data_IF_653376297480
#
_entry.id   IF_653376297480
#
_cell.length_a   1.000
_cell.length_b   1.000
_cell.length_c   1.000
_cell.angle_alpha   90.00
_cell.angle_beta   90.00
_cell.angle_gamma   90.00
#
_symmetry.space_group_name_H-M   'P 1'
#
loop_
_entity.id
_entity.type
_entity.pdbx_description
1 polymer ?
#
# COMPACT_ATOMS: atom_id res chain seq x y z
N UNK A 1 14.58 -50.51 2.07
CA UNK A 1 14.19 -49.23 2.58
C UNK A 1 12.70 -48.83 2.05
N UNK A 2 12.21 -48.78 3.18
CA UNK A 2 10.25 -49.32 3.18
C UNK A 2 9.83 -47.41 2.52
N UNK A 3 9.46 -47.53 1.29
CA UNK A 3 8.70 -45.81 0.77
C UNK A 3 7.76 -45.46 1.81
N UNK A 4 7.92 -44.33 2.47
CA UNK A 4 7.08 -43.43 2.78
C UNK A 4 5.65 -43.43 1.91
N UNK A 5 4.35 -43.56 2.52
CA UNK A 5 3.41 -43.59 1.72
C UNK A 5 3.10 -42.02 1.29
N UNK A 6 3.19 -41.89 0.28
CA UNK A 6 3.47 -40.25 -0.58
C UNK A 6 1.78 -39.63 0.18
N UNK A 7 2.46 -38.44 1.08
CA UNK A 7 1.47 -37.64 1.33
C UNK A 7 0.01 -37.20 -0.02
N UNK A 8 -1.35 -37.56 0.49
CA UNK A 8 -2.25 -37.17 -0.52
C UNK A 8 -2.24 -35.46 -0.44
N UNK A 9 -2.10 -35.45 -1.60
CA UNK A 9 -1.87 -33.60 -2.25
C UNK A 9 -2.62 -33.81 -3.38
N UNK A 10 -3.96 -34.81 -3.26
CA UNK A 10 -5.11 -34.36 -4.91
C UNK A 10 -5.66 -33.50 -4.70
N UNK A 11 -6.14 -32.71 -5.62
CA UNK A 11 -7.27 -32.12 -6.03
C UNK A 11 -8.73 -32.27 -5.14
N UNK A 12 -9.45 -33.13 -4.42
CA UNK A 12 -10.04 -33.77 -3.65
C UNK A 12 -9.97 -33.88 -2.40
N UNK A 13 -8.37 -33.68 -1.93
CA UNK A 13 -7.98 -33.58 -0.80
C UNK A 13 -7.93 -32.24 -0.44
N UNK A 14 -7.27 -31.28 -1.33
CA UNK A 14 -7.09 -30.24 -1.16
C UNK A 14 -8.66 -28.84 -1.08
N UNK A 15 -9.42 -29.43 -1.66
CA UNK A 15 -10.73 -28.90 -1.83
C UNK A 15 -11.36 -29.28 0.13
N UNK A 16 -11.15 -30.38 0.26
CA UNK A 16 -11.77 -31.15 1.75
C UNK A 16 -11.41 -30.71 2.73
N UNK A 17 -9.71 -29.80 2.79
CA UNK A 17 -8.46 -29.37 3.76
C UNK A 17 -9.20 -27.71 3.87
N UNK A 18 -9.09 -27.53 2.30
CA UNK A 18 -9.26 -25.75 2.74
C UNK A 18 -10.99 -25.49 2.97
N UNK A 19 -11.93 -26.64 2.39
CA UNK A 19 -13.01 -26.00 3.17
C UNK A 19 -13.24 -26.71 4.13
N UNK A 20 -12.68 -27.13 5.37
CA UNK A 20 -12.97 -27.18 6.46
C UNK A 20 -11.87 -26.24 7.53
N UNK A 21 -10.68 -25.76 6.51
CA UNK A 21 -10.19 -24.68 7.59
C UNK A 21 -10.98 -23.17 7.68
N UNK A 22 -11.69 -22.83 5.93
CA UNK A 22 -13.27 -22.32 6.16
C UNK A 22 -14.19 -22.38 6.90
N UNK A 23 -14.50 -23.47 7.25
CA UNK A 23 -15.55 -23.88 8.31
C UNK A 23 -15.62 -23.28 9.69
N UNK A 24 -13.97 -23.76 10.12
CA UNK A 24 -13.24 -23.64 11.28
C UNK A 24 -13.69 -21.73 11.35
N UNK A 25 -12.46 -21.20 11.06
CA UNK A 25 -12.25 -19.87 10.33
C UNK A 25 -13.29 -18.84 10.78
N UNK A 26 -14.39 -19.61 10.51
CA UNK A 26 -15.55 -18.24 10.83
C UNK A 26 -15.48 -17.99 11.81
N UNK A 27 -15.35 -19.29 12.80
CA UNK A 27 -16.08 -18.92 14.39
C UNK A 27 -14.33 -18.40 15.16
N UNK A 28 -13.62 -19.00 14.75
CA UNK A 28 -12.13 -18.71 15.43
C UNK A 28 -11.62 -17.43 15.47
N UNK A 29 -11.68 -17.36 16.75
CA UNK A 29 -10.65 -15.85 17.24
C UNK A 29 -9.33 -15.28 16.65
N UNK A 30 -9.10 -14.35 16.54
CA UNK A 30 -7.66 -14.06 15.65
C UNK A 30 -6.79 -14.54 16.10
N UNK A 31 -5.95 -14.38 17.49
CA UNK A 31 -5.01 -15.00 18.23
C UNK A 31 -5.20 -16.29 18.22
N UNK A 32 -5.88 -17.39 17.29
CA UNK A 32 -5.75 -19.07 17.41
C UNK A 32 -5.31 -19.00 15.78
N UNK A 33 -5.35 -18.36 14.81
CA UNK A 33 -4.98 -18.04 13.08
C UNK A 33 -3.99 -19.35 13.22
N UNK A 34 -3.02 -18.88 13.63
CA UNK A 34 -1.66 -19.33 13.86
C UNK A 34 -1.92 -20.88 14.08
N UNK A 35 -2.53 -21.38 14.78
CA UNK A 35 -2.94 -22.85 15.27
C UNK A 35 -3.39 -23.54 14.23
N UNK A 36 -4.70 -22.75 13.71
CA UNK A 36 -5.36 -23.20 12.47
C UNK A 36 -4.32 -23.31 11.18
N UNK A 37 -3.34 -22.18 10.44
CA UNK A 37 -2.38 -22.82 9.80
C UNK A 37 -1.55 -23.73 9.72
N UNK A 38 -1.10 -24.17 11.33
CA UNK A 38 0.25 -25.23 11.66
C UNK A 38 -0.97 -26.28 11.79
N UNK A 39 -1.62 -26.70 11.86
CA UNK A 39 -2.66 -27.75 11.26
C UNK A 39 -2.88 -28.13 10.40
N UNK A 40 -3.44 -26.88 9.30
CA UNK A 40 -3.08 -27.07 7.73
C UNK A 40 -2.13 -27.20 7.08
N UNK A 41 -1.06 -26.87 7.34
CA UNK A 41 0.43 -26.79 7.01
C UNK A 41 1.09 -28.43 7.51
N UNK A 42 1.04 -29.03 8.67
CA UNK A 42 1.42 -30.07 9.03
C UNK A 42 0.40 -31.35 8.61
N UNK A 43 -0.92 -31.01 7.81
CA UNK A 43 -1.58 -31.94 7.10
C UNK A 43 -1.35 -32.02 5.74
N UNK A 44 -0.71 -31.18 5.30
CA UNK A 44 0.38 -30.97 4.21
C UNK A 44 1.74 -31.53 4.21
N UNK A 45 1.47 -32.09 5.08
CA UNK A 45 3.45 -32.76 5.11
C UNK A 45 4.44 -31.17 5.63
N UNK A 46 4.00 -30.25 5.88
CA UNK A 46 4.88 -28.91 6.09
C UNK A 46 5.22 -28.73 7.53
N UNK A 47 6.33 -28.09 7.66
CA UNK A 47 6.76 -27.55 9.04
C UNK A 47 6.85 -26.07 8.92
N UNK A 48 7.43 -25.76 10.66
CA UNK A 48 7.72 -24.66 10.73
C UNK A 48 6.79 -23.21 10.11
N UNK A 49 5.60 -23.30 9.88
CA UNK A 49 5.22 -21.87 9.28
C UNK A 49 5.17 -21.41 10.08
N UNK A 50 5.19 -19.93 9.22
CA UNK A 50 5.62 -18.44 9.63
C UNK A 50 4.90 -17.65 8.59
N UNK A 51 4.16 -16.50 9.18
CA UNK A 51 3.38 -15.56 8.75
C UNK A 51 4.47 -14.18 9.26
N UNK A 52 4.55 -13.21 8.09
CA UNK A 52 5.66 -12.06 8.12
C UNK A 52 4.78 -11.30 7.55
N UNK A 53 4.46 -10.37 8.29
CA UNK A 53 3.35 -9.01 8.09
C UNK A 53 4.69 -7.31 7.57
N UNK A 54 3.88 -6.66 6.82
CA UNK A 54 4.93 -5.41 6.54
C UNK A 54 4.47 -4.15 7.73
N UNK A 55 5.38 -3.80 8.75
CA UNK A 55 5.51 -3.12 9.06
C UNK A 55 4.85 -1.67 8.85
N UNK A 56 4.70 -0.52 9.65
CA UNK A 56 3.92 0.56 9.26
C UNK A 56 5.43 1.48 8.75
N UNK A 57 6.66 1.53 9.00
CA UNK A 57 7.53 1.92 8.21
C UNK A 57 7.74 1.04 6.83
N UNK A 58 6.83 -0.29 6.51
CA UNK A 58 7.26 -0.15 5.53
C UNK A 58 8.90 -0.82 5.19
N UNK A 59 9.92 -1.18 5.98
CA UNK A 59 10.88 -1.12 6.23
C UNK A 59 11.11 -2.77 6.57
N UNK A 60 10.64 -3.42 7.43
CA UNK A 60 10.12 -5.04 7.66
C UNK A 60 9.53 -5.52 7.27
N UNK A 61 9.55 -6.54 7.43
CA UNK A 61 8.67 -7.63 7.32
C UNK A 61 8.79 -8.92 8.76
N UNK A 62 7.82 -8.54 9.62
CA UNK A 62 7.50 -8.59 11.28
C UNK A 62 6.74 -10.06 11.08
N UNK A 63 7.45 -11.00 11.97
CA UNK A 63 6.65 -12.46 12.62
C UNK A 63 5.68 -12.08 13.48
N UNK A 64 4.25 -12.20 12.64
CA UNK A 64 3.33 -12.84 13.33
C UNK A 64 3.28 -13.57 14.57
N UNK A 65 3.23 -13.45 16.00
CA UNK A 65 3.42 -13.82 16.80
C UNK A 65 2.30 -14.45 17.78
N UNK A 66 1.73 -15.63 17.08
CA UNK A 66 0.83 -16.90 17.50
C UNK A 66 1.04 -18.08 17.70
N UNK A 67 0.42 -18.80 18.42
CA UNK A 67 0.68 -20.08 18.68
C UNK A 67 0.43 -21.16 17.74
N UNK A 68 1.09 -21.79 17.31
CA UNK A 68 1.77 -22.90 16.07
C UNK A 68 2.26 -22.18 14.98
N UNK A 69 2.65 -20.54 14.85
CA UNK A 69 3.85 -19.94 14.20
C UNK A 69 5.11 -20.38 14.52
N UNK A 70 6.34 -20.52 14.02
CA UNK A 70 7.66 -20.01 13.87
C UNK A 70 7.49 -18.52 14.24
N UNK A 71 8.58 -18.62 15.36
CA UNK A 71 8.98 -16.62 15.49
C UNK A 71 10.29 -16.55 15.08
N UNK A 72 10.86 -15.75 14.98
CA UNK A 72 11.57 -14.88 14.54
C UNK A 72 12.37 -13.87 14.61
N UNK A 73 13.30 -13.08 13.90
CA UNK A 73 13.53 -11.74 14.14
C UNK A 73 12.49 -11.23 12.40
N UNK A 74 12.82 -10.26 12.99
CA UNK A 74 12.06 -9.02 11.67
C UNK A 74 13.19 -8.98 10.31
N UNK A 75 12.34 -9.06 9.08
CA UNK A 75 13.48 -9.38 8.00
C UNK A 75 13.36 -7.94 7.15
N UNK A 76 14.96 -7.37 6.58
CA UNK A 76 14.65 -6.49 6.13
C UNK A 76 13.85 -6.74 4.66
N UNK A 77 13.05 -5.90 3.91
CA UNK A 77 12.29 -6.30 2.63
C UNK A 77 13.29 -6.08 1.68
N UNK A 78 14.15 -5.05 1.59
CA UNK A 78 15.02 -4.95 0.23
C UNK A 78 16.47 -6.00 0.67
N UNK A 79 16.43 -6.34 1.61
CA UNK A 79 18.13 -7.52 1.87
C UNK A 79 17.27 -9.51 1.99
N UNK A 80 15.78 -9.72 2.30
CA UNK A 80 15.81 -10.60 2.62
C UNK A 80 14.89 -11.88 1.54
N UNK A 81 14.96 -13.06 1.47
CA UNK A 81 14.30 -13.66 0.47
C UNK A 81 12.93 -13.34 0.70
N UNK A 82 12.57 -13.31 2.16
CA UNK A 82 10.67 -13.01 2.31
C UNK A 82 10.83 -11.88 2.01
N UNK A 83 11.40 -10.66 1.93
CA UNK A 83 11.33 -9.24 1.08
C UNK A 83 11.28 -9.07 -0.15
N UNK A 84 12.00 -10.62 -1.17
CA UNK A 84 12.00 -10.51 -3.04
C UNK A 84 10.32 -11.46 -2.65
N UNK A 85 9.89 -12.28 -1.92
CA UNK A 85 9.03 -12.37 -2.21
C UNK A 85 7.47 -11.36 -2.14
N UNK A 86 8.01 -10.68 -1.49
CA UNK A 86 7.04 -9.26 -0.90
C UNK A 86 6.87 -8.68 -1.83
N UNK A 87 8.15 -8.24 -2.74
CA UNK A 87 8.42 -7.13 -3.53
C UNK A 87 7.80 -7.99 -4.91
N UNK A 88 8.05 -8.52 -4.86
CA UNK A 88 8.08 -8.99 -6.46
C UNK A 88 6.35 -9.97 -7.00
N UNK A 89 5.42 -10.00 -5.53
CA UNK A 89 4.22 -10.43 -5.35
C UNK A 89 4.68 -11.97 -5.68
N UNK A 90 5.40 -12.82 -6.19
CA UNK A 90 5.78 -14.05 -6.45
C UNK A 90 6.18 -15.14 -5.77
N UNK A 91 6.04 -16.55 -6.02
CA UNK A 91 6.69 -17.51 -4.43
C UNK A 91 8.49 -17.58 -4.76
N UNK A 92 8.83 -17.72 -3.91
CA UNK A 92 9.82 -17.95 -3.87
C UNK A 92 10.77 -19.06 -3.42
N UNK A 93 11.18 -20.14 -3.78
CA UNK A 93 11.27 -21.26 -2.99
C UNK A 93 12.90 -21.47 -2.84
N UNK A 94 13.38 -21.66 -1.27
CA UNK A 94 14.95 -22.00 -1.05
C UNK A 94 15.67 -23.53 -0.60
N UNK A 95 16.44 -24.33 -0.95
CA UNK A 95 16.86 -25.46 -0.95
C UNK A 95 16.93 -25.37 0.66
N UNK A 96 16.68 -25.78 1.35
CA UNK A 96 17.20 -26.27 2.80
C UNK A 96 18.08 -27.49 3.28
N UNK A 97 18.70 -27.62 4.47
CA UNK A 97 19.37 -29.15 4.06
C UNK A 97 18.67 -30.48 4.40
N UNK A 98 17.29 -30.34 4.72
CA UNK A 98 16.26 -31.29 5.43
C UNK A 98 14.98 -30.59 4.48
N UNK A 99 15.08 -30.11 3.35
CA UNK A 99 13.59 -29.88 2.48
C UNK A 99 13.84 -29.00 1.82
N UNK A 100 12.93 -27.97 1.52
CA UNK A 100 12.75 -26.89 0.41
C UNK A 100 11.93 -25.62 1.44
N UNK A 101 12.42 -24.43 1.54
CA UNK A 101 11.03 -23.74 2.25
C UNK A 101 10.46 -22.85 1.17
N UNK A 102 9.55 -22.83 1.17
CA UNK A 102 8.51 -21.66 0.27
C UNK A 102 8.35 -20.75 1.10
N UNK A 103 8.65 -19.21 0.39
CA UNK A 103 7.71 -17.87 0.85
C UNK A 103 6.40 -17.47 -0.14
N UNK A 104 5.26 -17.33 0.34
CA UNK A 104 4.42 -17.22 -0.80
C UNK A 104 4.01 -16.02 -0.16
N UNK A 105 3.70 -15.20 -0.78
CA UNK A 105 2.56 -13.76 -0.96
C UNK A 105 1.48 -13.94 -0.75
N UNK A 106 1.09 -13.23 0.54
CA UNK A 106 -0.07 -13.24 0.74
C UNK A 106 -0.79 -11.65 0.36
N UNK A 107 -1.54 -12.08 -0.26
CA UNK A 107 -2.50 -11.15 -1.30
C UNK A 107 -3.85 -11.61 -1.22
N UNK A 108 -4.29 -10.39 -0.39
CA UNK A 108 -6.33 -10.10 -0.68
C UNK A 108 -6.28 -9.29 -1.76
N UNK A 109 -6.97 -9.74 -2.83
CA UNK A 109 -7.43 -9.46 -4.13
C UNK A 109 -6.15 -8.52 -5.00
N UNK A 110 -6.06 -7.25 -4.64
CA UNK A 110 -4.87 -6.20 -4.73
C UNK A 110 -4.23 -5.89 -4.21
N UNK A 111 -4.35 -6.22 -2.67
CA UNK A 111 -4.01 -5.73 -1.81
C UNK A 111 -2.33 -6.77 -1.19
N UNK A 112 -1.39 -6.56 -0.68
CA UNK A 112 -0.31 -7.35 -0.35
C UNK A 112 -0.03 -7.32 1.23
N UNK A 113 -0.52 -8.02 1.65
CA UNK A 113 -0.61 -8.33 3.40
C UNK A 113 0.53 -8.47 3.71
N UNK A 114 1.55 -9.69 3.44
CA UNK A 114 3.16 -9.75 4.02
C UNK A 114 3.12 -11.22 3.17
N UNK A 115 3.86 -12.37 3.88
CA UNK A 115 4.31 -12.83 3.38
C UNK A 115 4.11 -13.86 4.47
N UNK A 116 3.50 -15.49 3.60
CA UNK A 116 3.75 -16.66 4.12
C UNK A 116 4.73 -17.58 3.92
N UNK A 117 5.95 -18.43 4.93
CA UNK A 117 6.70 -19.14 5.07
C UNK A 117 6.26 -20.56 5.35
N UNK A 118 6.64 -21.61 4.84
CA UNK A 118 6.83 -23.16 4.93
C UNK A 118 7.91 -23.86 4.23
N UNK A 119 8.09 -24.94 5.45
CA UNK A 119 9.24 -25.62 5.03
C UNK A 119 8.59 -27.35 4.46
N UNK A 120 8.67 -27.76 3.54
CA UNK A 120 8.66 -29.00 3.03
C UNK A 120 9.71 -29.69 2.96
N UNK A 121 9.59 -31.35 3.19
CA UNK A 121 10.61 -32.12 3.22
C UNK A 121 10.46 -32.39 1.22
N UNK A 122 9.41 -32.48 0.61
CA UNK A 122 9.60 -32.29 -1.06
C UNK A 122 8.49 -31.03 -1.25
N UNK A 123 8.82 -30.70 -2.28
CA UNK A 123 7.98 -29.80 -3.32
C UNK A 123 7.80 -30.26 -4.71
N UNK A 124 6.22 -30.60 -4.31
CA UNK A 124 5.79 -30.75 -5.81
C UNK A 124 5.12 -29.89 -6.19
N UNK A 125 4.29 -29.94 -7.33
CA UNK A 125 3.37 -29.03 -8.59
C UNK A 125 2.04 -28.89 -7.43
N UNK A 126 1.10 -30.39 -7.29
CA UNK A 126 0.57 -30.14 -6.06
C UNK A 126 0.71 -29.85 -5.00
N UNK A 127 1.78 -29.60 -4.01
CA UNK A 127 2.12 -28.91 -2.90
C UNK A 127 2.11 -27.28 -3.02
N UNK A 128 2.91 -26.76 -4.27
CA UNK A 128 2.84 -25.68 -4.48
C UNK A 128 1.17 -25.20 -4.88
N UNK A 129 0.65 -25.37 -5.99
CA UNK A 129 -1.01 -25.25 -5.90
C UNK A 129 -1.69 -25.37 -4.88
N UNK A 130 -1.40 -25.94 -3.82
CA UNK A 130 -2.31 -26.28 -2.55
C UNK A 130 -1.77 -25.00 -1.42
N UNK A 131 -0.64 -24.77 -1.25
CA UNK A 131 0.30 -23.70 -0.64
C UNK A 131 -0.26 -22.25 -1.27
N UNK A 132 -0.46 -22.17 -2.87
CA UNK A 132 -1.04 -20.97 -2.94
C UNK A 132 -1.97 -20.91 -2.58
N UNK A 133 -2.62 -22.09 -2.52
CA UNK A 133 -4.96 -21.47 -2.41
C UNK A 133 -4.65 -21.01 -0.60
N UNK A 134 -3.98 -21.24 0.05
CA UNK A 134 -3.54 -21.57 1.30
C UNK A 134 -3.18 -20.38 1.68
N UNK A 135 -2.48 -19.47 0.69
CA UNK A 135 -2.08 -18.63 1.15
C UNK A 135 -2.76 -17.07 0.66
N UNK A 136 -3.76 -17.27 -0.06
CA UNK A 136 -4.95 -16.25 -0.61
C UNK A 136 -6.16 -16.85 0.54
N UNK A 137 -5.91 -17.77 0.93
CA UNK A 137 -7.27 -18.01 2.00
C UNK A 137 -6.77 -17.21 3.53
N UNK A 138 -5.28 -17.63 3.68
CA UNK A 138 -4.90 -16.49 4.86
C UNK A 138 -4.77 -15.20 4.78
N UNK A 139 -4.19 -14.64 3.31
CA UNK A 139 -4.60 -13.10 3.32
C UNK A 139 -5.65 -12.83 3.71
N UNK A 140 -7.06 -13.28 3.24
CA UNK A 140 -8.51 -13.02 3.57
C UNK A 140 -8.74 -13.09 5.10
N UNK A 141 -8.34 -14.04 5.67
CA UNK A 141 -8.82 -13.82 7.01
C UNK A 141 -7.74 -13.28 7.90
N UNK A 142 -6.63 -12.78 7.24
CA UNK A 142 -5.75 -11.64 7.73
C UNK A 142 -6.68 -10.45 8.44
N UNK A 143 -7.35 -9.94 6.71
CA UNK A 143 -7.62 -8.45 6.54
C UNK A 143 -9.05 -8.87 7.12
N UNK A 144 -9.89 -10.27 7.02
CA UNK A 144 -11.59 -9.88 7.44
C UNK A 144 -10.89 -9.81 9.35
N UNK A 145 -10.30 -10.29 9.43
CA UNK A 145 -9.97 -10.49 11.41
C UNK A 145 -9.10 -9.06 11.66
N UNK A 146 -8.80 -8.46 10.56
CA UNK A 146 -7.86 -6.84 11.25
C UNK A 146 -9.04 -6.42 12.05
N UNK A 147 -10.07 -5.80 11.01
CA UNK A 147 -11.37 -4.84 11.57
C UNK A 147 -11.57 -5.09 12.95
N UNK A 148 -11.40 -6.04 14.10
CA UNK A 148 -12.00 -6.52 15.20
C UNK A 148 -10.67 -7.21 16.03
N UNK A 149 -9.83 -6.68 15.61
CA UNK A 149 -8.44 -7.05 16.25
C UNK A 149 -7.53 -6.37 16.01
N UNK A 150 -6.46 -6.21 16.85
CA UNK A 150 -5.52 -4.99 17.82
C UNK A 150 -4.28 -5.91 17.36
N UNK A 151 -4.24 -7.31 17.30
CA UNK A 151 -3.58 -8.45 16.97
C UNK A 151 -2.39 -7.88 15.84
N UNK A 152 -3.15 -8.08 14.53
CA UNK A 152 -2.06 -7.12 13.09
C UNK A 152 -1.69 -5.92 13.92
N UNK A 153 -2.59 -4.92 14.04
CA UNK A 153 -1.67 -3.49 14.22
C UNK A 153 -0.75 -3.62 15.37
N UNK A 154 -0.72 -4.38 16.49
CA UNK A 154 0.48 -4.49 17.30
C UNK A 154 1.49 -5.12 16.77
N UNK A 155 1.37 -6.36 15.80
CA UNK A 155 2.50 -6.75 15.05
C UNK A 155 3.38 -6.16 14.32
N UNK A 156 2.51 -5.23 13.26
CA UNK A 156 3.07 -4.19 12.25
C UNK A 156 3.97 -2.79 12.99
N UNK A 157 3.21 -2.70 14.42
CA UNK A 157 4.10 -1.50 14.89
C UNK A 157 5.73 -1.62 15.70
N UNK A 158 6.75 -1.84 14.86
CA UNK A 158 7.86 -1.59 15.84
C UNK A 158 8.29 -0.70 16.36
N UNK A 159 7.64 0.31 16.16
CA UNK A 159 8.26 1.73 17.05
C UNK A 159 6.68 2.58 17.99
N UNK A 160 7.38 3.43 18.77
CA UNK A 160 6.08 4.19 19.87
C UNK A 160 5.56 5.04 18.43
N UNK A 161 4.03 4.89 18.35
CA UNK A 161 3.32 6.19 17.29
C UNK A 161 2.39 6.80 18.00
N UNK A 162 2.43 8.19 17.54
CA UNK A 162 1.78 9.24 17.64
C UNK A 162 0.30 8.84 17.89
N UNK A 163 -0.66 9.84 18.45
CA UNK A 163 -2.28 9.79 18.40
C UNK A 163 -2.41 10.57 16.94
N UNK A 164 -1.56 11.22 16.18
CA UNK A 164 -1.48 11.61 15.08
C UNK A 164 -1.83 10.93 13.57
N UNK A 165 -0.36 10.14 13.65
CA UNK A 165 -0.29 8.49 13.10
C UNK A 165 -1.41 7.37 13.18
N UNK A 166 -1.59 7.23 14.43
CA UNK A 166 -2.97 6.45 14.47
C UNK A 166 -3.88 6.58 13.56
N UNK A 167 -4.43 8.01 13.64
CA UNK A 167 -5.41 8.40 12.93
C UNK A 167 -5.23 8.38 11.26
N UNK A 168 -4.38 8.95 11.14
CA UNK A 168 -3.78 8.85 9.70
C UNK A 168 -3.70 7.14 9.04
N UNK A 169 -3.08 6.21 9.68
CA UNK A 169 -3.45 5.21 9.23
C UNK A 169 -4.25 4.61 9.07
N UNK A 170 -5.39 5.10 10.20
CA UNK A 170 -6.55 4.17 10.23
C UNK A 170 -7.72 4.53 9.22
N UNK A 171 -7.17 6.14 8.55
CA UNK A 171 -7.38 6.71 7.61
C UNK A 171 -7.14 6.21 5.85
N UNK A 172 -5.95 5.61 5.90
CA UNK A 172 -5.39 5.33 4.48
C UNK A 172 -6.22 4.48 4.27
N UNK A 173 -6.20 4.10 2.84
CA UNK A 173 -6.70 2.65 2.08
C UNK A 173 -5.60 1.62 2.44
N UNK A 174 -5.77 0.72 1.66
CA UNK A 174 -4.64 -0.42 1.46
C UNK A 174 -3.68 0.54 0.64
N UNK A 175 -2.23 0.44 1.10
CA UNK A 175 -1.71 0.76 0.02
C UNK A 175 -1.00 0.25 -1.01
N UNK A 176 -1.38 -0.42 -1.55
CA UNK A 176 -1.10 -1.27 -2.54
C UNK A 176 -2.62 -1.59 -3.43
N UNK A 177 -2.50 -1.67 -4.79
CA UNK A 177 -3.77 -2.34 -5.63
C UNK A 177 -3.10 -2.78 -7.09
N UNK A 178 -3.58 -3.99 -7.22
CA UNK A 178 -2.83 -4.51 -7.91
C UNK A 178 -4.20 -5.43 -9.24
N UNK A 179 -4.67 -4.65 -10.08
CA UNK A 179 -5.48 -5.14 -11.00
C UNK A 179 -5.28 -5.16 -11.96
N UNK A 180 -5.95 -6.28 -13.53
CA UNK A 180 -5.91 -5.95 -14.87
C UNK A 180 -5.07 -4.70 -15.59
N UNK A 181 -6.29 -3.88 -15.17
CA UNK A 181 -5.93 -2.44 -16.08
C UNK A 181 -5.49 -1.71 -15.26
N UNK A 182 -5.23 -1.38 -14.06
CA UNK A 182 -4.59 -0.34 -12.96
C UNK A 182 -3.53 -0.90 -11.91
N UNK A 183 -2.48 -0.38 -11.91
CA UNK A 183 -1.83 -0.65 -10.34
C UNK A 183 -1.73 0.60 -9.53
N UNK A 184 -1.49 0.38 -8.30
CA UNK A 184 -1.03 1.59 -7.45
C UNK A 184 -0.20 1.37 -6.35
N UNK A 185 0.51 1.93 -5.79
CA UNK A 185 0.99 1.96 -4.85
C UNK A 185 1.56 3.49 -4.14
N UNK A 186 0.90 3.34 -2.63
CA UNK A 186 1.17 4.62 -2.16
C UNK A 186 2.41 4.05 -1.04
N UNK A 187 2.93 5.12 -0.45
CA UNK A 187 3.98 4.76 0.75
C UNK A 187 3.61 6.90 1.29
N UNK A 188 3.64 6.64 2.72
CA UNK A 188 4.08 7.52 4.00
C UNK A 188 5.07 7.59 4.90
N UNK A 189 5.78 8.62 4.73
CA UNK A 189 7.28 9.14 5.65
C UNK A 189 6.62 10.60 6.38
N UNK A 190 6.79 10.13 7.35
CA UNK A 190 8.02 9.52 8.49
C UNK A 190 6.77 8.34 8.85
N UNK A 191 6.45 7.66 9.33
CA UNK A 191 5.51 6.30 9.28
C UNK A 191 4.97 6.70 10.70
N UNK A 192 5.43 7.19 11.62
CA UNK A 192 5.23 7.02 13.11
C UNK A 192 4.44 8.41 13.52
N UNK A 193 5.78 9.43 13.30
CA UNK A 193 5.06 10.03 13.77
C UNK A 193 4.85 11.39 12.94
N UNK A 194 3.69 11.11 11.63
CA UNK A 194 3.11 12.10 10.80
C UNK A 194 1.87 12.57 11.40
N UNK A 195 1.62 13.68 10.18
CA UNK A 195 0.37 14.60 10.63
C UNK A 195 -0.42 15.43 9.89
N UNK A 196 -0.26 15.48 8.90
CA UNK A 196 -0.98 16.46 7.84
C UNK A 196 -1.11 15.95 6.72
N UNK A 197 -0.28 14.89 5.81
CA UNK A 197 -0.29 14.30 4.69
C UNK A 197 -1.25 12.95 4.76
N UNK A 198 -2.02 12.98 3.21
CA UNK A 198 -2.71 12.03 3.13
C UNK A 198 -3.40 11.16 1.60
N UNK A 199 -3.22 10.67 1.37
CA UNK A 199 -4.23 9.78 0.12
C UNK A 199 -5.60 9.08 0.27
N UNK A 200 -5.75 9.20 -0.63
CA UNK A 200 -7.28 7.75 -0.39
C UNK A 200 -7.58 7.68 -2.05
N UNK A 201 -8.01 6.20 -2.47
CA UNK A 201 -8.48 5.73 -3.88
C UNK A 201 -9.60 4.85 -3.86
N UNK A 202 -10.33 5.01 -4.66
CA UNK A 202 -11.43 4.14 -5.05
C UNK A 202 -11.69 3.07 -6.31
N UNK A 203 -11.63 2.16 -6.62
CA UNK A 203 -12.07 1.40 -7.94
C UNK A 203 -13.60 1.25 -8.34
N UNK A 204 -14.97 2.41 -8.32
CA UNK A 204 -16.20 1.95 -8.99
C UNK A 204 -16.83 1.56 -10.00
N UNK A 205 -16.67 0.32 -10.29
CA UNK A 205 -16.79 -0.41 -11.82
C UNK A 205 -15.46 0.24 -12.56
N UNK A 206 -15.59 0.55 -13.70
CA UNK A 206 -14.20 1.39 -13.94
C UNK A 206 -13.62 2.47 -13.86
N UNK A 207 -14.09 3.04 -13.24
CA UNK A 207 -13.87 4.72 -12.94
C UNK A 207 -12.65 4.30 -11.42
N UNK A 208 -11.40 4.49 -11.79
CA UNK A 208 -10.33 5.07 -10.47
C UNK A 208 -10.62 5.84 -9.81
N UNK A 209 -11.32 6.56 -8.78
CA UNK A 209 -11.16 7.74 -8.20
C UNK A 209 -9.72 7.68 -7.09
N UNK A 210 -8.83 9.30 -7.02
CA UNK A 210 -7.77 9.03 -6.29
C UNK A 210 -8.58 10.81 -5.83
N UNK A 211 -6.99 10.56 -4.72
CA UNK A 211 -6.91 12.53 -4.01
C UNK A 211 -5.60 12.02 -2.96
N UNK A 212 -4.70 13.24 -3.12
CA UNK A 212 -3.61 13.52 -2.73
C UNK A 212 -3.77 14.88 -1.82
N UNK A 213 -3.81 14.77 -0.42
CA UNK A 213 -3.98 16.09 0.53
C UNK A 213 -2.86 16.60 0.98
N UNK A 214 -2.57 17.62 1.54
CA UNK A 214 -1.83 17.81 2.43
C UNK A 214 -2.24 19.01 3.22
N UNK A 215 -2.56 18.78 4.29
CA UNK A 215 -3.21 19.61 5.42
C UNK A 215 -1.95 20.77 6.07
N UNK A 216 -2.62 21.75 6.51
CA UNK A 216 -1.14 22.90 6.75
C UNK A 216 -0.89 22.56 8.32
N UNK A 217 0.23 22.60 8.30
CA UNK A 217 1.02 22.21 9.75
C UNK A 217 1.10 20.73 9.90
N UNK A 218 1.36 20.50 11.48
CA UNK A 218 1.39 19.17 11.95
C UNK A 218 0.75 18.71 13.37
N UNK A 219 0.84 17.47 13.77
CA UNK A 219 0.37 17.20 14.75
C UNK A 219 -0.74 16.58 14.75
N UNK A 220 -1.72 16.30 15.74
CA UNK A 220 -3.09 16.17 15.90
C UNK A 220 -4.65 17.00 15.11
N UNK A 221 -4.05 18.53 14.78
CA UNK A 221 -4.49 19.10 14.41
C UNK A 221 -4.35 19.59 12.96
N UNK A 222 -3.46 18.42 12.21
CA UNK A 222 -3.12 18.75 11.23
C UNK A 222 -4.08 17.07 10.47
N UNK A 223 -4.03 16.38 11.19
CA UNK A 223 -4.51 14.95 10.96
C UNK A 223 -6.01 15.23 11.36
N UNK A 224 -6.69 15.79 11.89
CA UNK A 224 -7.64 16.30 12.09
C UNK A 224 -8.34 16.97 10.93
N UNK A 225 -7.58 17.75 10.26
CA UNK A 225 -7.98 18.36 8.99
C UNK A 225 -8.25 17.41 7.88
N UNK A 226 -6.98 16.93 7.72
CA UNK A 226 -7.01 15.59 7.28
C UNK A 226 -8.18 14.50 7.00
N UNK A 227 -8.65 14.18 8.34
CA UNK A 227 -9.82 13.18 8.59
C UNK A 227 -11.12 13.91 7.82
N UNK A 228 -11.30 15.93 8.02
CA UNK A 228 -12.33 15.85 7.63
C UNK A 228 -12.28 16.03 6.07
N UNK A 229 -11.34 16.54 5.70
CA UNK A 229 -11.15 16.73 4.11
C UNK A 229 -11.53 15.29 3.23
N UNK A 230 -10.85 14.32 3.71
CA UNK A 230 -10.71 12.83 3.36
C UNK A 230 -12.17 11.91 3.30
N UNK A 231 -12.97 12.69 4.64
CA UNK A 231 -14.87 12.24 4.94
C UNK A 231 -14.93 13.08 4.00
N UNK A 232 -15.02 14.17 3.83
CA UNK A 232 -15.75 14.84 2.65
C UNK A 232 -15.83 14.66 1.11
N UNK A 233 -14.07 14.47 1.13
CA UNK A 233 -13.90 13.39 -0.61
C UNK A 233 -14.91 12.61 -0.65
N UNK A 234 -14.57 11.11 0.49
CA UNK A 234 -15.33 10.00 0.24
C UNK A 234 -16.85 10.18 0.38
N UNK A 235 -17.40 11.62 0.63
CA UNK A 235 -18.88 11.16 0.57
C UNK A 235 -19.28 11.83 -0.30
N UNK A 236 -19.14 12.78 -1.33
CA UNK A 236 -19.22 13.68 -2.46
C UNK A 236 -18.92 12.36 -3.38
N UNK A 237 -18.03 11.53 -3.74
CA UNK A 237 -17.36 10.37 -4.48
C UNK A 237 -18.46 9.36 -4.12
N UNK A 238 -18.49 9.05 -3.11
CA UNK A 238 -20.21 7.89 -2.90
C UNK A 238 -21.60 8.55 -3.65
N UNK A 239 -21.35 9.82 -3.80
CA UNK A 239 -22.87 10.17 -4.49
C UNK A 239 -22.56 10.55 -5.83
N UNK A 240 -21.06 10.02 -6.55
CA UNK A 240 -21.19 10.22 -7.93
C UNK A 240 -21.36 11.58 -8.84
N UNK A 241 -20.57 12.27 -7.54
CA UNK A 241 -20.41 13.70 -8.07
C UNK A 241 -19.55 13.79 -8.47
N UNK A 242 -19.18 15.13 -10.24
CA UNK A 242 -18.10 15.32 -10.24
C UNK A 242 -16.88 15.65 -9.86
N UNK A 243 -16.00 16.22 -10.28
CA UNK A 243 -14.39 16.68 -9.60
C UNK A 243 -14.66 18.30 -9.20
N UNK A 244 -15.62 18.55 -9.94
CA UNK A 244 -15.71 20.47 -9.35
C UNK A 244 -16.45 20.18 -8.47
N UNK A 245 -17.63 18.93 -7.80
CA UNK A 245 -18.75 19.31 -6.94
C UNK A 245 -17.85 18.84 -5.62
N UNK A 246 -17.41 17.69 -6.04
CA UNK A 246 -16.30 17.38 -4.68
C UNK A 246 -15.37 18.28 -3.71
N UNK A 247 -14.52 19.28 -5.23
CA UNK A 247 -13.91 20.18 -4.65
C UNK A 247 -14.73 21.21 -3.74
N UNK A 248 -15.93 21.52 -3.97
CA UNK A 248 -16.71 22.36 -3.41
C UNK A 248 -16.87 21.46 -2.29
N UNK A 249 -17.76 20.61 -2.11
CA UNK A 249 -17.90 19.90 -0.33
C UNK A 249 -17.19 19.60 0.43
N UNK A 250 -15.92 19.87 -0.41
CA UNK A 250 -14.31 19.46 0.48
C UNK A 250 -14.56 20.96 1.36
N UNK A 251 -14.13 21.78 0.30
CA UNK A 251 -13.83 23.35 0.44
C UNK A 251 -14.99 23.78 1.71
N UNK A 252 -16.61 23.51 1.52
CA UNK A 252 -17.38 23.86 2.65
C UNK A 252 -17.46 23.06 3.86
N UNK A 253 -16.97 21.80 3.83
CA UNK A 253 -16.38 21.19 5.07
C UNK A 253 -15.55 21.71 5.83
N UNK A 254 -13.94 21.93 5.32
CA UNK A 254 -13.16 22.30 5.82
C UNK A 254 -13.72 23.68 6.54
N UNK A 255 -14.74 24.76 5.84
CA UNK A 255 -14.66 26.27 6.03
C UNK A 255 -15.77 26.20 7.51
N UNK A 256 -16.56 25.17 7.46
CA UNK A 256 -17.94 24.87 8.61
C UNK A 256 -17.12 24.16 9.90
N UNK A 257 -16.44 23.49 9.41
CA UNK A 257 -15.30 22.61 10.90
C UNK A 257 -13.95 23.47 11.42
N UNK A 258 -13.59 24.42 10.53
CA UNK A 258 -12.09 25.15 11.13
C UNK A 258 -12.35 26.64 10.76
N UNK A 259 -11.47 27.33 11.04
CA UNK A 259 -11.71 29.18 10.72
C UNK A 259 -11.23 29.22 9.61
N UNK A 260 -11.25 30.81 9.21
CA UNK A 260 -10.62 30.78 7.77
C UNK A 260 -9.35 30.64 7.66
N UNK A 261 -8.03 30.62 8.29
CA UNK A 261 -6.82 30.27 8.09
C UNK A 261 -6.29 29.01 7.98
N UNK A 262 -7.91 28.05 8.03
CA UNK A 262 -7.54 26.77 7.84
C UNK A 262 -7.61 26.11 6.47
N UNK A 263 -6.62 25.32 6.34
CA UNK A 263 -6.33 24.96 4.42
C UNK A 263 -6.31 23.25 4.37
N UNK A 264 -6.33 22.90 3.41
CA UNK A 264 -5.53 21.59 3.03
C UNK A 264 -5.14 21.95 1.59
N UNK A 265 -4.23 21.90 0.92
CA UNK A 265 -3.62 21.47 -0.37
C UNK A 265 -4.84 20.35 -1.10
N UNK A 266 -4.62 19.91 -2.18
CA UNK A 266 -5.54 18.77 -3.08
C UNK A 266 -5.13 18.72 -4.40
N UNK A 267 -4.80 17.22 -4.79
CA UNK A 267 -4.78 17.09 -5.80
C UNK A 267 -6.03 15.50 -6.41
N UNK A 268 -7.13 16.10 -6.66
CA UNK A 268 -8.40 15.21 -7.08
C UNK A 268 -8.21 14.86 -8.72
N UNK A 269 -8.38 13.34 -8.89
CA UNK A 269 -8.20 12.59 -10.10
C UNK A 269 -9.37 11.44 -10.32
N UNK A 270 -9.54 11.15 -11.34
CA UNK A 270 -10.49 10.51 -12.17
C UNK A 270 -10.25 10.03 -12.95
N UNK A 271 -9.67 8.09 -13.31
CA UNK A 271 -9.28 7.95 -14.10
C UNK A 271 -10.21 6.68 -14.70
N UNK A 272 -10.72 6.88 -16.26
CA UNK A 272 -11.46 5.90 -16.33
C UNK A 272 -10.42 4.45 -17.15
N UNK A 273 -10.50 3.71 -16.30
CA UNK A 273 -9.59 2.21 -17.01
C UNK A 273 -10.03 1.87 -17.94
N UNK A 274 -11.19 1.56 -18.71
CA UNK A 274 -11.56 1.20 -20.14
C UNK A 274 -10.58 2.43 -21.22
N UNK A 275 -10.77 3.30 -21.03
CA UNK A 275 -10.24 4.50 -22.04
C UNK A 275 -8.97 4.58 -21.83
N UNK A 276 -8.44 5.11 -20.45
CA UNK A 276 -6.91 5.30 -20.29
C UNK A 276 -7.79 7.06 -20.26
N UNK A 277 -8.59 7.57 -20.07
CA UNK A 277 -8.68 9.17 -19.46
C UNK A 277 -8.48 9.32 -18.30
N UNK A 278 -7.77 9.99 -18.14
CA UNK A 278 -7.46 10.99 -16.61
C UNK A 278 -8.16 12.23 -16.75
N UNK A 279 -9.04 12.80 -15.76
CA UNK A 279 -9.45 14.05 -14.97
C UNK A 279 -8.92 14.32 -14.32
N UNK A 280 -8.43 15.57 -13.40
CA UNK A 280 -8.17 16.19 -12.69
C UNK A 280 -8.18 17.65 -12.16
N UNK A 281 -8.23 17.62 -10.79
CA UNK A 281 -8.42 19.34 -10.41
C UNK A 281 -7.48 19.36 -9.81
N UNK A 282 -6.44 20.74 -9.36
CA UNK A 282 -5.30 20.50 -8.56
C UNK A 282 -5.63 22.27 -8.17
N UNK A 283 -6.26 22.06 -6.40
CA UNK A 283 -6.21 22.55 -5.46
C UNK A 283 -5.27 23.06 -4.45
N UNK A 284 -4.21 23.97 -5.11
CA UNK A 284 -2.69 24.12 -5.01
C UNK A 284 -1.65 23.25 -4.12
N UNK A 285 -1.72 22.26 -4.59
CA UNK A 285 -0.70 20.51 -4.88
C UNK A 285 0.13 20.71 -5.57
N UNK A 286 1.04 20.32 -5.48
CA UNK A 286 2.25 20.10 -6.56
C UNK A 286 1.69 19.07 -7.46
N UNK A 287 1.69 19.66 -8.57
CA UNK A 287 1.47 18.88 -9.73
C UNK A 287 2.24 17.97 -10.18
N UNK A 288 1.06 16.68 -10.14
CA UNK A 288 2.05 14.76 -10.77
C UNK A 288 3.02 14.89 -11.74
N UNK A 289 3.73 14.21 -12.00
CA UNK A 289 4.39 13.65 -12.87
C UNK A 289 3.67 12.54 -13.88
N UNK A 290 3.90 12.91 -14.94
CA UNK A 290 3.75 11.74 -15.71
C UNK A 290 4.82 10.93 -16.39
N UNK A 291 5.28 9.89 -16.32
CA UNK A 291 6.54 8.69 -16.56
C UNK A 291 5.75 7.98 -17.67
N UNK A 292 6.04 8.07 -19.22
CA UNK A 292 5.90 7.16 -20.28
C UNK A 292 7.42 6.40 -20.65
N UNK A 293 7.08 5.34 -21.47
CA UNK A 293 8.02 4.51 -21.78
C UNK A 293 9.63 4.18 -20.85
N UNK A 294 9.27 4.50 -19.44
CA UNK A 294 10.32 4.70 -18.44
C UNK A 294 11.21 5.78 -18.56
N UNK A 295 10.27 7.05 -18.61
CA UNK A 295 11.25 8.87 -18.38
C UNK A 295 10.51 9.46 -17.93
N UNK A 296 10.71 10.14 -17.30
CA UNK A 296 9.28 11.43 -16.89
C UNK A 296 9.50 12.37 -18.37
N UNK A 297 8.45 12.14 -18.63
CA UNK A 297 8.05 12.94 -20.13
C UNK A 297 7.83 14.41 -19.68
N UNK A 298 6.60 14.96 -18.74
CA UNK A 298 6.28 15.69 -18.37
C UNK A 298 5.47 15.96 -16.85
N UNK A 299 5.37 17.13 -16.54
CA UNK A 299 4.26 17.77 -15.14
C UNK A 299 2.67 17.48 -15.69
N UNK A 300 2.01 17.65 -14.77
CA UNK A 300 0.54 17.41 -15.39
C UNK A 300 -0.10 18.99 -14.92
N UNK A 301 0.65 19.60 -15.68
CA UNK A 301 0.59 21.21 -15.24
C UNK A 301 -0.97 21.51 -15.58
N UNK A 302 -1.82 21.91 -14.97
CA UNK A 302 -3.24 22.54 -14.76
C UNK A 302 -3.35 23.56 -14.04
N UNK A 303 -4.71 24.25 -14.60
CA UNK A 303 -4.91 25.91 -13.51
C UNK A 303 -5.66 25.37 -12.46
N UNK A 304 -5.04 26.14 -11.40
CA UNK A 304 -4.86 25.51 -9.56
C UNK A 304 -5.71 26.77 -9.14
N UNK A 305 -7.12 26.24 -8.47
CA UNK A 305 -7.88 26.71 -7.41
C UNK A 305 -7.43 27.07 -6.22
N UNK A 306 -7.88 27.30 -5.46
CA UNK A 306 -7.62 27.79 -4.10
C UNK A 306 -7.37 26.53 -3.36
N UNK A 307 -6.50 26.89 -1.98
CA UNK A 307 -6.69 25.32 -1.18
C UNK A 307 -8.14 24.91 -0.91
N UNK A 308 -8.29 23.97 -0.34
CA UNK A 308 -9.91 23.45 0.11
C UNK A 308 -9.70 24.20 1.63
N UNK A 309 -11.20 24.96 1.65
CA UNK A 309 -11.09 25.53 3.16
C UNK A 309 -11.08 27.23 2.85
N UNK A 310 -10.11 27.57 1.79
CA UNK A 310 -10.11 29.41 1.42
C UNK A 310 -11.60 29.55 0.66
N UNK A 311 -12.57 28.82 -0.01
CA UNK A 311 -13.54 29.42 -0.52
C UNK A 311 -12.83 29.76 -1.76
N UNK A 312 -12.41 28.94 -2.83
CA UNK A 312 -12.34 28.90 -4.37
C UNK A 312 -12.91 29.01 -5.04
N UNK A 313 -13.05 29.61 -6.51
CA UNK A 313 -14.07 29.37 -7.51
C UNK A 313 -14.09 27.98 -7.76
N UNK A 314 -15.25 27.96 -8.47
CA UNK A 314 -14.87 26.39 -9.39
C UNK A 314 -14.07 26.00 -9.65
N UNK A 315 -13.18 25.17 -9.93
CA UNK A 315 -12.24 25.10 -10.83
C UNK A 315 -12.37 23.97 -11.76
N UNK A 316 -11.39 24.19 -12.33
CA UNK A 316 -11.12 23.80 -13.82
C UNK A 316 -11.05 22.23 -13.90
N UNK A 317 -11.60 21.63 -14.57
CA UNK A 317 -11.45 20.20 -14.96
C UNK A 317 -10.47 20.09 -15.90
N UNK A 318 -9.30 19.58 -15.59
CA UNK A 318 -8.33 19.17 -16.95
C UNK A 318 -8.37 17.91 -17.20
N UNK A 319 -7.90 17.64 -18.95
CA UNK A 319 -8.01 16.11 -19.12
C UNK A 319 -6.93 15.58 -19.88
N UNK A 320 -6.45 14.27 -19.60
CA UNK A 320 -5.48 13.71 -20.44
C UNK A 320 -5.68 12.53 -21.09
N UNK A 321 -5.31 11.71 -21.86
CA UNK A 321 -5.67 10.43 -22.72
C UNK A 321 -4.54 9.86 -22.43
N UNK A 322 -4.22 8.55 -21.36
CA UNK A 322 -2.71 8.08 -21.34
C UNK A 322 -2.82 6.88 -22.12
N UNK A 323 -1.62 6.45 -22.70
CA UNK A 323 -1.06 5.64 -23.12
C UNK A 323 -0.30 4.09 -22.33
N UNK A 324 -1.29 3.50 -22.69
CA UNK A 324 -0.54 1.48 -21.71
C UNK A 324 0.68 1.65 -21.61
N UNK A 325 0.65 1.70 -20.04
CA UNK A 325 1.56 1.27 -19.62
C UNK A 325 2.53 3.04 -18.89
N UNK A 326 1.71 3.83 -19.30
CA UNK A 326 1.62 5.59 -18.33
C UNK A 326 1.61 5.17 -17.10
N UNK A 327 2.66 6.10 -16.20
CA UNK A 327 2.36 6.19 -14.54
C UNK A 327 2.03 7.38 -14.31
N UNK A 328 1.59 7.74 -13.21
CA UNK A 328 1.06 9.34 -12.68
C UNK A 328 1.87 8.91 -11.53
N UNK A 329 2.84 10.31 -10.97
CA UNK A 329 3.44 9.59 -9.49
C UNK A 329 2.63 11.13 -9.27
N UNK A 330 2.09 11.39 -8.17
CA UNK A 330 1.56 12.24 -7.49
C UNK A 330 2.22 12.26 -6.30
N UNK A 331 2.43 13.60 -5.70
CA UNK A 331 3.70 13.69 -4.45
C UNK A 331 3.63 14.89 -3.04
N UNK A 332 3.37 14.98 -2.49
CA UNK A 332 3.54 15.99 -1.44
C UNK A 332 4.82 16.70 -1.20
N UNK A 333 4.85 18.23 -1.13
CA UNK A 333 6.00 19.27 -0.98
C UNK A 333 6.76 18.38 -0.28
N UNK A 334 6.46 18.04 0.98
CA UNK A 334 7.87 17.28 1.75
C UNK A 334 8.66 16.17 0.92
N UNK A 335 8.59 15.74 -0.22
CA UNK A 335 9.51 15.04 -0.94
C UNK A 335 10.89 15.82 -1.70
N UNK A 336 9.96 17.57 -1.42
CA UNK A 336 10.81 18.10 -2.19
C UNK A 336 11.73 19.18 -1.73
N UNK A 337 10.98 19.94 -0.74
CA UNK A 337 11.16 20.75 0.48
C UNK A 337 12.17 20.90 1.16
N UNK A 338 12.89 19.42 1.32
CA UNK A 338 13.95 19.57 3.07
C UNK A 338 15.03 19.83 2.50
N UNK A 339 15.89 20.45 3.12
CA UNK A 339 16.99 21.06 3.26
C UNK A 339 18.04 19.44 3.45
N UNK A 340 18.88 18.95 2.56
CA UNK A 340 20.18 18.29 2.74
C UNK A 340 21.14 19.06 4.03
N UNK A 341 21.62 18.15 4.69
CA UNK A 341 22.61 19.11 5.17
C UNK A 341 23.87 19.21 4.82
N UNK A 342 23.52 20.53 4.30
CA UNK A 342 25.24 21.10 3.50
C UNK A 342 24.42 21.49 2.53
N UNK A 343 24.23 22.54 2.01
CA UNK A 343 24.47 23.50 0.60
C UNK A 343 23.16 23.20 -0.39
N UNK A 344 22.31 21.94 -0.87
CA UNK A 344 21.65 22.15 -1.56
C UNK A 344 20.44 21.51 -1.21
N UNK A 345 19.51 22.39 -1.79
CA UNK A 345 17.89 22.23 -1.56
C UNK A 345 17.65 21.24 -2.37
N UNK A 346 17.03 20.16 -1.91
CA UNK A 346 16.04 18.56 -2.70
C UNK A 346 15.70 19.40 -3.46
N UNK A 347 15.71 19.43 -4.97
CA UNK A 347 14.26 20.13 -5.60
C UNK A 347 13.80 18.82 -6.76
N UNK A 348 12.70 19.56 -7.34
CA UNK A 348 12.01 18.45 -8.45
C UNK A 348 12.88 17.96 -9.60
N UNK A 349 14.15 18.54 -9.59
CA UNK A 349 15.10 18.48 -10.60
C UNK A 349 15.68 16.70 -10.08
N UNK A 350 16.08 16.35 -8.81
CA UNK A 350 17.19 16.03 -8.74
C UNK A 350 15.27 14.31 -8.28
N UNK A 351 14.15 14.21 -7.84
CA UNK A 351 13.14 13.81 -8.22
C UNK A 351 12.78 13.17 -9.30
N UNK A 352 13.03 14.37 -10.26
CA UNK A 352 12.71 13.18 -11.67
C UNK A 352 13.96 12.68 -12.18
N UNK A 353 15.37 12.89 -12.08
CA UNK A 353 16.17 11.92 -12.01
C UNK A 353 16.16 10.68 -11.17
N UNK A 354 15.68 10.86 -10.11
CA UNK A 354 15.92 9.18 -9.32
C UNK A 354 14.72 8.73 -9.85
N UNK A 355 13.33 9.13 -10.11
CA UNK A 355 12.19 8.75 -10.85
C UNK A 355 12.87 8.08 -12.28
N UNK A 356 13.65 8.86 -13.25
CA UNK A 356 14.40 7.84 -14.53
C UNK A 356 15.01 6.96 -14.29
N UNK A 357 15.80 7.09 -13.03
CA UNK A 357 16.98 6.26 -12.87
C UNK A 357 16.10 4.47 -12.25
N UNK A 358 14.84 4.66 -11.26
CA UNK A 358 14.32 3.49 -11.16
C UNK A 358 12.85 3.31 -11.92
N UNK A 359 12.65 4.16 -12.49
CA UNK A 359 11.84 3.45 -13.75
C UNK A 359 12.44 2.62 -14.72
N UNK A 360 13.62 3.06 -15.27
CA UNK A 360 14.64 2.09 -16.61
C UNK A 360 14.92 0.78 -15.63
N UNK A 361 14.17 0.31 -14.26
CA UNK A 361 14.34 -0.67 -13.63
C UNK A 361 13.97 -2.06 -14.39
N UNK A 362 12.85 -1.46 -14.87
CA UNK A 362 11.51 -2.42 -15.26
C UNK A 362 10.76 -2.67 -14.15
N UNK A 363 10.82 -2.54 -13.04
CA UNK A 363 10.05 -2.66 -11.61
C UNK A 363 8.31 -2.19 -11.68
N UNK A 364 8.16 -3.45 -10.67
CA UNK A 364 6.31 -2.94 -10.35
C UNK A 364 6.11 -1.52 -9.38
N UNK A 365 4.88 -1.06 -9.66
CA UNK A 365 4.70 0.06 -8.88
C UNK A 365 5.00 0.48 -7.40
N UNK A 366 5.00 -0.86 -6.87
CA UNK A 366 5.33 -0.90 -5.36
C UNK A 366 6.61 -0.70 -5.18
N UNK A 367 7.59 -1.80 -6.08
CA UNK A 367 9.02 -1.33 -5.86
C UNK A 367 9.80 -0.18 -6.03
N UNK A 368 9.28 0.40 -7.04
CA UNK A 368 9.31 1.77 -7.33
C UNK A 368 9.35 2.63 -6.65
N UNK A 369 7.21 2.51 -6.16
CA UNK A 369 7.22 3.73 -4.84
C UNK A 369 8.41 3.58 -3.52
N UNK A 370 8.49 2.71 -3.33
CA UNK A 370 9.40 2.13 -2.31
C UNK A 370 10.50 2.49 -2.52
N UNK A 371 11.50 2.20 -3.54
CA UNK A 371 12.66 2.28 -4.11
C UNK A 371 13.03 4.10 -3.93
N UNK A 372 11.78 4.53 -3.92
CA UNK A 372 11.99 6.12 -4.73
C UNK A 372 12.16 6.80 -2.88
N UNK A 373 11.21 6.15 -2.29
CA UNK A 373 10.68 6.45 -0.94
C UNK A 373 12.29 6.47 0.44
N UNK A 374 12.82 5.11 -0.20
CA UNK A 374 14.32 5.01 0.46
C UNK A 374 15.55 5.58 0.14
N UNK A 375 15.29 6.08 -1.15
CA UNK A 375 16.44 7.32 -1.82
C UNK A 375 16.43 8.72 -1.78
N UNK A 376 15.14 8.72 -1.29
CA UNK A 376 14.56 10.16 -0.65
C UNK A 376 15.21 9.88 1.38
N UNK A 377 14.80 9.21 2.00
CA UNK A 377 15.51 8.94 3.02
C UNK A 377 16.78 9.01 3.26
N UNK A 378 17.46 8.19 2.73
CA UNK A 378 19.03 8.34 2.53
C UNK A 378 19.44 9.46 1.86
N UNK A 379 19.14 10.33 0.89
CA UNK A 379 19.58 12.14 0.81
C UNK A 379 19.84 12.92 2.14
N UNK A 380 18.52 12.70 3.08
CA UNK A 380 17.68 13.71 4.14
C UNK A 380 18.37 13.13 5.28
N UNK A 381 19.54 11.78 5.20
CA UNK A 381 19.91 11.79 6.64
C UNK A 381 19.24 10.75 7.10
N UNK A 382 17.97 10.51 7.24
CA UNK A 382 17.12 9.67 8.10
C UNK A 382 16.02 10.61 8.99
N UNK A 383 16.40 11.98 8.97
CA UNK A 383 15.95 13.16 9.93
C UNK A 383 14.55 13.51 8.94
N UNK A 384 13.20 13.31 9.10
CA UNK A 384 12.41 14.28 8.11
C UNK A 384 11.51 15.05 9.10
N UNK A 385 11.56 16.49 8.77
CA UNK A 385 10.94 17.78 9.58
C UNK A 385 9.71 17.83 8.72
N UNK A 386 9.16 17.27 7.65
CA UNK A 386 7.96 17.29 7.48
C UNK A 386 7.51 15.78 6.41
N UNK A 387 6.11 16.02 6.45
CA UNK A 387 5.38 14.62 6.08
C UNK A 387 5.85 14.92 4.38
N UNK A 388 5.94 13.00 4.19
CA UNK A 388 6.23 13.34 2.67
C UNK A 388 5.78 11.71 2.02
N UNK A 389 4.72 12.03 1.29
CA UNK A 389 3.89 11.16 0.51
C UNK A 389 3.95 10.89 -0.73
N UNK A 390 3.52 9.84 -1.21
CA UNK A 390 4.25 9.82 -2.55
C UNK A 390 2.55 8.51 -3.02
N UNK A 391 2.00 8.66 -3.97
CA UNK A 391 1.01 7.88 -4.80
C UNK A 391 1.24 7.35 -6.03
N UNK A 392 1.79 6.32 -6.99
CA UNK A 392 2.07 5.91 -8.09
C UNK A 392 0.90 5.06 -8.97
N UNK A 393 0.78 5.69 -9.62
CA UNK A 393 -0.28 4.80 -10.39
C UNK A 393 0.22 4.62 -12.13
N UNK A 394 -0.14 3.32 -12.24
CA UNK A 394 -0.07 2.68 -13.54
C UNK A 394 -1.41 2.35 -14.23
N UNK A 395 -1.50 2.91 -15.71
CA UNK A 395 -2.33 2.10 -16.21
C UNK A 395 -1.91 1.41 -17.43
N UNK A 396 -2.55 0.34 -17.27
CA UNK A 396 -2.55 -1.02 -17.87
C UNK A 396 -2.78 -1.41 -19.14
N UNK A 397 -3.91 -0.50 -19.36
CA UNK A 397 -4.89 -0.59 -20.70
C UNK A 397 -6.02 -1.77 -20.40
#
# INVERSE_FOLDING_TARGET
MKAVPGMDRSESFGEALLGAVLGRAYELPPHHIGSLIADVVGRLGGRAPQILLEDYGQLLLVPLRCAGLTDGDPQDIDASVAGRCFLDAQPVEVPEDDGVRIHLPLLDGGDQVGVMAVTLDRLDDDGRRLLGRLSALVADLLVTKHGYSDLFSATRRVEPMSVAAEIQWSLLPPLAMIMPRVALAGLLEPAYDVAGDSFDYALNGDILHMVMIDAMGHGLGAATMATVAIGAYRHARRLGTGLSEIYAAMDSAMAQQFGPDHFVTAQMMRLDTITGRLHWVNAGHPAPILVRDHRVLRRLDAPTTLPVGLGGAEPEVSELVLERGDRVLCFTDGLIEEHALGEKQFGEDQLIDWVNQLERTGRGVRAVARSLSHTLMRARGGNTTDDATLLLVEWRG
#
